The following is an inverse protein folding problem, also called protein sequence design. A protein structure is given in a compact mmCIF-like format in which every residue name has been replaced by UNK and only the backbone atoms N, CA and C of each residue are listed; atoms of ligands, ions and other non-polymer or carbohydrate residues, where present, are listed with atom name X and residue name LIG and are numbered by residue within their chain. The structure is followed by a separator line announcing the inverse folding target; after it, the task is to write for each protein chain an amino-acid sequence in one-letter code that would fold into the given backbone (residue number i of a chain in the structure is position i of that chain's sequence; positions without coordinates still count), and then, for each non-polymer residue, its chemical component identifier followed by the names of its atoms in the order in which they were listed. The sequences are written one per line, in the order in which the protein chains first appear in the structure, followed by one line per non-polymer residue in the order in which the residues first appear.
data_IF_881251136422
#
_entry.id   IF_881251136422
#
_cell.length_a   1.000
_cell.length_b   1.000
_cell.length_c   1.000
_cell.angle_alpha   90.00
_cell.angle_beta   90.00
_cell.angle_gamma   90.00
#
_symmetry.space_group_name_H-M   'P 1'
#
loop_
_entity.id
_entity.type
_entity.pdbx_description
1 polymer ?
#
# COMPACT_ATOMS: atom_id res chain seq x y z
N UNK A 1 11.93 -64.41 28.15
CA UNK A 1 11.85 -63.92 27.14
C UNK A 1 10.35 -63.42 26.48
N UNK A 2 9.58 -63.56 26.25
CA UNK A 2 8.09 -62.40 26.09
C UNK A 2 8.14 -61.18 26.94
N UNK A 3 8.66 -61.04 27.99
CA UNK A 3 8.56 -59.66 28.70
C UNK A 3 9.64 -59.09 27.65
N UNK A 4 10.67 -59.11 27.63
CA UNK A 4 11.64 -58.26 27.23
C UNK A 4 11.25 -58.00 25.96
N UNK A 5 10.77 -58.46 25.18
CA UNK A 5 9.81 -58.09 23.43
C UNK A 5 8.92 -56.87 23.20
N UNK A 6 7.63 -57.10 24.54
CA UNK A 6 6.86 -56.18 25.13
C UNK A 6 7.08 -55.13 25.25
N UNK A 7 8.39 -55.20 26.06
CA UNK A 7 8.67 -53.72 26.43
C UNK A 7 9.42 -52.81 25.55
N UNK A 8 10.34 -53.36 24.28
CA UNK A 8 10.57 -52.80 23.40
C UNK A 8 9.48 -52.77 22.36
N UNK A 9 8.81 -53.16 22.38
CA UNK A 9 7.73 -52.36 21.55
C UNK A 9 6.89 -51.24 21.81
N UNK A 10 6.76 -51.32 23.48
CA UNK A 10 6.37 -50.20 24.30
C UNK A 10 7.20 -49.12 24.02
N UNK A 11 8.77 -49.16 24.42
CA UNK A 11 9.27 -48.07 24.23
C UNK A 11 9.42 -47.46 22.57
N UNK A 12 9.22 -48.39 21.67
CA UNK A 12 8.94 -47.75 20.03
C UNK A 12 8.19 -47.12 19.51
N UNK A 13 6.82 -47.66 20.21
CA UNK A 13 5.71 -46.91 20.50
C UNK A 13 5.59 -45.40 20.86
N UNK A 14 6.26 -45.14 22.15
CA UNK A 14 6.55 -44.45 22.72
C UNK A 14 7.60 -42.99 21.92
N UNK A 15 8.63 -43.76 21.15
CA UNK A 15 9.40 -43.10 20.09
C UNK A 15 8.58 -42.49 18.96
N UNK A 16 7.58 -42.92 18.71
CA UNK A 16 7.19 -42.90 17.32
C UNK A 16 5.97 -41.66 17.64
N UNK A 17 5.61 -41.72 18.74
CA UNK A 17 4.24 -40.89 19.58
C UNK A 17 5.00 -39.38 19.62
N UNK A 18 6.50 -39.21 20.49
CA UNK A 18 7.06 -38.22 20.09
C UNK A 18 7.65 -37.35 19.10
N UNK A 19 8.15 -38.32 18.20
CA UNK A 19 8.73 -38.08 17.04
C UNK A 19 7.47 -37.26 16.19
N UNK A 20 5.97 -37.94 15.80
CA UNK A 20 5.03 -37.26 15.70
C UNK A 20 4.38 -36.06 16.31
N UNK A 21 4.76 -35.83 18.00
CA UNK A 21 4.41 -34.60 18.24
C UNK A 21 5.26 -33.64 18.32
N UNK A 22 6.63 -34.05 17.89
CA UNK A 22 7.98 -32.72 17.65
C UNK A 22 7.62 -32.45 16.21
N UNK A 23 7.05 -33.39 15.23
CA UNK A 23 6.88 -32.72 13.59
C UNK A 23 5.97 -31.91 13.79
N UNK A 24 4.36 -31.80 14.86
CA UNK A 24 3.53 -31.47 14.67
C UNK A 24 3.63 -29.90 15.05
N UNK A 25 4.42 -29.94 16.56
CA UNK A 25 4.67 -28.21 16.74
C UNK A 25 5.37 -27.84 15.40
N UNK A 26 6.38 -28.08 14.89
CA UNK A 26 7.21 -27.55 13.42
C UNK A 26 6.84 -27.19 12.78
N UNK A 27 5.14 -27.54 12.38
CA UNK A 27 4.46 -27.68 10.82
C UNK A 27 3.77 -26.38 11.39
N UNK A 28 3.62 -25.37 12.61
CA UNK A 28 2.71 -24.36 12.63
C UNK A 28 3.59 -23.12 12.99
N UNK A 29 4.60 -22.74 12.01
CA UNK A 29 5.07 -21.68 11.60
C UNK A 29 4.25 -20.16 11.22
N UNK A 30 4.12 -19.57 12.58
CA UNK A 30 3.19 -18.67 12.64
C UNK A 30 4.29 -17.68 11.67
N UNK A 31 4.01 -16.97 10.76
CA UNK A 31 4.47 -15.65 10.27
C UNK A 31 3.80 -14.83 10.42
N UNK A 32 3.96 -13.65 11.39
CA UNK A 32 4.09 -12.41 11.41
C UNK A 32 4.44 -11.22 10.41
N UNK A 33 3.90 -11.34 9.75
CA UNK A 33 4.20 -10.81 8.60
C UNK A 33 4.26 -9.28 8.90
N UNK A 34 5.49 -8.77 9.71
CA UNK A 34 5.83 -7.36 9.96
C UNK A 34 5.79 -6.13 8.95
N UNK A 35 4.97 -5.03 8.79
CA UNK A 35 5.11 -3.91 8.10
C UNK A 35 3.99 -3.65 6.96
N UNK A 36 3.45 -5.14 6.54
CA UNK A 36 2.41 -4.96 5.81
C UNK A 36 1.11 -4.36 6.93
N UNK A 37 0.63 -3.27 6.10
CA UNK A 37 -0.64 -2.70 6.84
C UNK A 37 -1.62 -2.72 5.57
N UNK A 38 -2.64 -3.45 5.65
CA UNK A 38 -4.15 -3.46 4.69
C UNK A 38 -4.96 -2.48 4.78
N UNK A 39 -4.89 -1.46 5.85
CA UNK A 39 -5.34 0.04 5.44
C UNK A 39 -4.61 0.93 4.56
N UNK A 40 -3.06 0.82 4.81
CA UNK A 40 -2.18 2.09 3.70
C UNK A 40 -2.80 1.52 2.18
N UNK A 41 -2.30 -0.07 2.17
CA UNK A 41 -2.37 -1.08 0.65
C UNK A 41 -3.82 -0.37 0.00
N UNK A 42 -4.89 -0.30 1.02
CA UNK A 42 -6.22 0.12 0.78
C UNK A 42 -6.74 0.98 0.22
N UNK A 43 -6.25 2.19 0.99
CA UNK A 43 -6.16 3.23 0.96
C UNK A 43 -5.46 3.90 -0.18
N UNK A 44 -4.18 3.33 -0.93
CA UNK A 44 -3.00 4.17 -1.47
C UNK A 44 -3.97 3.72 -3.06
N UNK A 45 -4.62 2.49 -2.53
CA UNK A 45 -4.99 2.01 -4.52
C UNK A 45 -6.64 2.91 -4.52
N UNK A 46 -7.12 3.37 -3.30
CA UNK A 46 -8.44 3.90 -3.43
C UNK A 46 -8.17 5.09 -3.80
N UNK A 47 -6.85 5.73 -3.14
CA UNK A 47 -6.63 7.27 -3.68
C UNK A 47 -6.22 7.38 -5.11
N UNK A 48 -5.29 6.04 -5.55
CA UNK A 48 -5.07 5.96 -7.16
C UNK A 48 -6.33 6.24 -8.02
N UNK A 49 -6.99 4.99 -7.86
CA UNK A 49 -8.49 5.40 -8.63
C UNK A 49 -8.59 6.32 -8.53
N UNK A 50 -9.05 7.07 -7.63
CA UNK A 50 -9.95 8.75 -7.44
C UNK A 50 -8.80 9.85 -7.91
N UNK A 51 -7.64 9.63 -7.72
CA UNK A 51 -6.79 10.49 -8.74
C UNK A 51 -6.72 10.10 -10.00
N UNK A 52 -7.15 9.08 -10.96
CA UNK A 52 -7.12 8.82 -11.99
C UNK A 52 -8.52 9.18 -12.62
N UNK A 53 -9.40 8.80 -12.24
CA UNK A 53 -10.85 9.75 -12.26
C UNK A 53 -11.21 11.33 -12.43
N UNK A 54 -9.99 11.86 -11.31
CA UNK A 54 -9.76 13.32 -11.15
C UNK A 54 -9.02 13.48 -12.63
N UNK A 55 -8.34 13.22 -12.49
CA UNK A 55 -7.51 13.43 -13.44
C UNK A 55 -7.87 13.66 -14.95
N UNK A 56 -8.91 13.01 -15.35
CA UNK A 56 -9.44 12.54 -16.63
C UNK A 56 -10.42 13.56 -16.79
N UNK A 57 -11.25 13.91 -15.84
CA UNK A 57 -12.47 14.80 -15.52
C UNK A 57 -11.71 16.43 -15.62
N UNK A 58 -10.67 17.02 -14.98
CA UNK A 58 -9.82 17.59 -15.08
C UNK A 58 -9.18 17.89 -16.36
N UNK A 59 -8.71 16.83 -16.70
CA UNK A 59 -8.06 17.01 -18.50
C UNK A 59 -9.14 17.15 -19.56
N UNK A 60 -10.42 16.80 -19.18
CA UNK A 60 -12.09 17.25 -19.80
C UNK A 60 -12.15 18.34 -19.93
N UNK A 61 -11.95 19.17 -18.75
CA UNK A 61 -12.37 20.78 -18.45
C UNK A 61 -11.50 21.68 -19.17
N UNK A 62 -10.23 21.11 -19.06
CA UNK A 62 -9.16 21.87 -19.92
C UNK A 62 -9.43 22.11 -21.31
N UNK A 63 -10.40 20.80 -22.03
CA UNK A 63 -10.67 21.12 -23.43
C UNK A 63 -12.03 21.60 -23.68
N UNK A 64 -12.38 22.08 -22.69
CA UNK A 64 -13.67 23.05 -22.59
C UNK A 64 -12.92 24.49 -22.80
N UNK A 65 -14.35 25.04 -23.68
CA UNK A 65 -14.51 26.36 -24.04
C UNK A 65 -14.54 27.63 -22.67
N UNK A 66 -15.24 27.35 -21.48
CA UNK A 66 -15.70 27.74 -20.38
C UNK A 66 -14.70 27.54 -19.23
N UNK A 67 -13.99 27.73 -19.16
CA UNK A 67 -12.87 28.77 -18.08
C UNK A 67 -13.30 28.37 -16.64
N UNK A 68 -14.30 28.39 -16.38
CA UNK A 68 -15.17 28.61 -14.96
C UNK A 68 -15.12 27.06 -14.77
N UNK A 69 -15.26 26.09 -15.90
CA UNK A 69 -15.34 24.81 -15.22
C UNK A 69 -13.94 23.91 -14.62
N UNK A 70 -13.03 25.25 -14.64
CA UNK A 70 -11.38 24.13 -14.60
C UNK A 70 -11.67 24.77 -12.94
N UNK A 71 -12.39 25.55 -12.50
CA UNK A 71 -11.88 26.09 -11.14
C UNK A 71 -11.92 25.09 -10.22
N UNK A 72 -11.02 25.75 -9.29
CA UNK A 72 -10.67 24.44 -8.13
C UNK A 72 -11.73 24.35 -7.21
N UNK A 73 -12.87 25.29 -6.61
CA UNK A 73 -14.04 25.31 -6.25
C UNK A 73 -14.95 23.89 -6.75
N UNK A 74 -14.62 23.23 -8.16
CA UNK A 74 -15.51 22.68 -8.97
C UNK A 74 -15.05 21.32 -7.97
N UNK A 75 -13.95 21.31 -7.69
CA UNK A 75 -13.44 19.56 -7.52
C UNK A 75 -13.13 19.49 -5.38
N UNK A 76 -13.60 20.37 -4.84
CA UNK A 76 -13.50 20.25 -3.27
C UNK A 76 -14.02 19.04 -2.51
N UNK A 77 -14.77 18.50 -3.44
CA UNK A 77 -15.30 16.98 -2.94
C UNK A 77 -14.01 16.36 -2.93
N UNK A 78 -13.22 15.90 -4.26
CA UNK A 78 -12.34 14.86 -5.05
C UNK A 78 -11.05 15.47 -3.27
N UNK A 79 -10.84 17.06 -3.03
CA UNK A 79 -9.72 17.37 -2.70
C UNK A 79 -9.72 17.65 -1.33
N UNK A 80 -10.80 17.29 -0.68
CA UNK A 80 -11.02 17.43 0.83
C UNK A 80 -11.52 15.56 0.88
N UNK A 81 -11.37 14.89 0.31
CA UNK A 81 -11.62 13.15 0.60
C UNK A 81 -9.95 12.45 0.64
N UNK A 82 -9.14 13.42 -0.85
CA UNK A 82 -7.82 13.15 -0.96
C UNK A 82 -7.18 13.48 0.31
N UNK A 83 -7.22 15.10 1.20
CA UNK A 83 -6.30 15.30 2.33
C UNK A 83 -6.81 14.01 3.44
N UNK A 84 -7.99 13.90 3.28
CA UNK A 84 -8.13 12.68 4.89
C UNK A 84 -7.67 11.52 4.28
N UNK A 85 -8.06 11.08 2.92
CA UNK A 85 -7.09 9.50 2.70
C UNK A 85 -5.01 9.68 3.30
N UNK A 86 -4.60 10.94 2.77
CA UNK A 86 -3.49 11.54 2.87
C UNK A 86 -2.91 11.26 4.25
N UNK A 87 -3.93 12.20 5.29
CA UNK A 87 -3.87 11.73 6.43
C UNK A 87 -4.01 10.08 7.39
N UNK A 88 -4.48 9.15 6.69
CA UNK A 88 -4.97 7.98 7.43
C UNK A 88 -3.38 7.44 6.92
N UNK A 89 -3.00 8.05 5.39
CA UNK A 89 -1.98 6.86 5.27
C UNK A 89 -0.50 7.62 6.40
N UNK A 90 -0.20 8.91 6.13
CA UNK A 90 0.76 9.27 6.96
C UNK A 90 0.09 8.84 8.70
N UNK A 91 -0.50 9.11 9.38
CA UNK A 91 -0.96 8.57 11.09
C UNK A 91 -0.76 6.86 10.88
N UNK A 92 -1.33 5.90 9.69
CA UNK A 92 -1.09 4.35 9.97
C UNK A 92 0.71 4.33 9.38
N UNK A 93 1.23 5.08 8.86
CA UNK A 93 2.51 4.81 8.40
C UNK A 93 3.65 4.83 9.70
N UNK A 94 3.43 5.97 10.89
CA UNK A 94 4.22 6.28 11.80
C UNK A 94 4.11 4.57 12.57
N UNK A 95 2.85 3.82 12.54
CA UNK A 95 2.86 2.74 13.33
C UNK A 95 3.74 1.77 12.76
N UNK A 96 3.90 1.38 11.49
CA UNK A 96 5.08 0.73 10.62
C UNK A 96 6.16 0.27 11.45
N UNK A 97 6.74 -0.84 11.86
CA UNK A 97 8.20 -1.06 12.44
C UNK A 97 9.34 -0.32 11.54
N UNK A 98 10.64 -0.60 12.28
CA UNK A 98 11.57 0.52 11.62
C UNK A 98 12.13 -0.69 10.37
N UNK A 99 11.92 -1.97 10.25
CA UNK A 99 11.89 -1.97 8.98
C UNK A 99 11.32 -1.82 7.82
N UNK A 100 10.13 -0.81 7.92
CA UNK A 100 9.17 -0.53 6.92
C UNK A 100 9.27 0.63 6.56
N UNK A 101 10.50 1.51 7.22
CA UNK A 101 11.03 2.52 6.73
C UNK A 101 11.25 3.26 5.45
N UNK A 102 11.10 2.76 4.59
CA UNK A 102 11.09 2.65 2.97
C UNK A 102 9.45 3.07 2.59
N UNK A 103 8.45 2.03 3.33
CA UNK A 103 7.41 2.26 3.19
C UNK A 103 6.84 4.08 3.73
N UNK A 104 7.13 4.31 4.83
CA UNK A 104 7.43 5.80 5.76
C UNK A 104 7.71 6.57 4.86
N UNK A 105 8.78 6.16 4.23
CA UNK A 105 9.59 7.48 2.96
C UNK A 105 8.52 7.79 2.01
N UNK A 106 7.89 6.70 1.06
CA UNK A 106 7.00 6.59 -0.21
C UNK A 106 5.89 7.01 0.49
N UNK A 107 5.44 6.74 1.48
CA UNK A 107 3.86 7.54 1.85
C UNK A 107 4.23 9.26 1.98
N UNK A 108 5.41 10.14 2.79
CA UNK A 108 5.84 10.99 2.75
C UNK A 108 5.56 11.59 1.35
N UNK A 109 6.91 10.83 0.24
CA UNK A 109 6.74 11.48 -1.11
C UNK A 109 5.56 11.46 -1.48
N UNK A 110 4.47 10.52 -1.51
CA UNK A 110 3.11 10.25 -2.25
C UNK A 110 2.64 11.71 -1.51
N UNK A 111 2.58 11.95 -0.22
CA UNK A 111 1.85 13.16 -0.17
C UNK A 111 2.15 14.94 -0.31
N UNK A 112 3.84 14.70 -0.47
CA UNK A 112 4.21 16.11 -0.58
C UNK A 112 3.85 15.80 -2.64
N UNK A 113 4.10 14.83 -3.34
CA UNK A 113 3.82 15.23 -4.40
C UNK A 113 2.50 15.82 -5.11
N UNK A 114 1.07 14.71 -4.14
CA UNK A 114 0.05 15.73 -3.88
C UNK A 114 -0.60 16.31 -3.86
N UNK A 115 0.40 17.06 -2.53
CA UNK A 115 0.14 18.35 -2.22
C UNK A 115 0.43 19.17 -3.34
N UNK A 116 1.83 18.85 -3.63
CA UNK A 116 2.37 19.85 -5.23
C UNK A 116 1.26 19.82 -6.65
N UNK A 117 0.53 18.60 -6.56
CA UNK A 117 -0.60 18.87 -7.49
C UNK A 117 -1.83 19.75 -7.56
N UNK A 118 -2.41 19.68 -6.15
CA UNK A 118 -2.96 20.48 -5.54
C UNK A 118 -3.32 21.89 -5.88
N UNK A 119 -1.45 22.35 -5.17
CA UNK A 119 -1.35 23.98 -5.60
C UNK A 119 -1.29 23.93 -6.82
N UNK A 120 -0.47 23.24 -7.98
CA UNK A 120 -0.51 23.45 -9.29
C UNK A 120 -2.48 23.80 -10.04
N UNK A 121 -3.21 22.91 -9.74
CA UNK A 121 -4.68 23.44 -9.84
C UNK A 121 -5.05 24.41 -9.05
N UNK A 122 -4.89 25.02 -7.85
CA UNK A 122 -5.75 26.02 -7.29
C UNK A 122 -5.01 27.35 -7.90
N UNK A 123 -3.15 27.06 -8.48
CA UNK A 123 -2.71 28.48 -9.13
C UNK A 123 -2.99 28.53 -10.77
N UNK A 124 -4.41 27.43 -11.23
CA UNK A 124 -4.99 27.37 -12.36
C UNK A 124 -3.70 26.07 -13.08
N UNK A 125 -4.15 25.44 -13.92
CA UNK A 125 -3.78 24.61 -14.68
C UNK A 125 -3.97 25.38 -15.91
N UNK A 126 -2.37 26.02 -16.85
CA UNK A 126 -2.15 26.42 -18.21
C UNK A 126 -2.37 25.24 -18.65
N UNK A 127 -2.74 25.70 -20.38
CA UNK A 127 -2.23 24.48 -21.26
C UNK A 127 -0.62 24.97 -21.84
N UNK A 128 -0.12 24.25 -21.22
CA UNK A 128 1.01 24.27 -21.84
C UNK A 128 1.30 22.99 -22.35
N UNK A 129 1.40 22.83 -23.30
CA UNK A 129 1.84 21.43 -24.60
C UNK A 129 0.93 20.14 -23.86
N UNK A 130 0.36 19.25 -25.15
CA UNK A 130 0.29 17.94 -24.21
C UNK A 130 0.79 16.95 -23.83
N UNK A 131 2.47 17.23 -23.82
CA UNK A 131 3.44 16.45 -23.23
C UNK A 131 3.47 16.54 -21.45
N UNK A 132 3.44 17.98 -21.30
CA UNK A 132 3.86 18.12 -19.29
C UNK A 132 2.49 17.19 -18.68
N UNK A 133 1.31 17.17 -19.21
CA UNK A 133 0.30 16.37 -18.96
C UNK A 133 0.48 14.50 -18.50
N UNK A 134 0.87 14.55 -19.33
CA UNK A 134 1.46 12.87 -19.34
C UNK A 134 2.56 12.56 -17.90
N UNK A 135 3.04 13.54 -18.14
CA UNK A 135 4.29 13.51 -16.65
C UNK A 135 3.77 13.43 -15.87
N UNK A 136 2.70 14.68 -15.69
CA UNK A 136 1.87 14.85 -14.17
C UNK A 136 1.14 13.44 -13.55
N UNK A 137 0.58 13.08 -14.61
CA UNK A 137 0.04 11.90 -14.25
C UNK A 137 0.87 10.98 -13.97
N UNK A 138 1.99 10.33 -14.94
CA UNK A 138 3.06 9.50 -14.50
C UNK A 138 3.63 9.38 -12.96
N UNK A 139 4.48 10.92 -12.82
CA UNK A 139 4.80 10.68 -11.97
C UNK A 139 4.04 10.46 -10.54
N UNK A 140 3.10 11.11 -10.79
CA UNK A 140 2.11 10.93 -9.40
C UNK A 140 1.30 9.39 -9.19
N UNK A 141 1.22 8.51 -10.22
CA UNK A 141 1.33 6.80 -10.47
C UNK A 141 2.29 6.22 -10.09
N UNK A 142 3.54 6.36 -10.62
CA UNK A 142 4.68 6.20 -9.76
C UNK A 142 4.62 6.62 -8.40
N UNK A 143 4.32 7.52 -7.40
CA UNK A 143 4.70 7.29 -6.13
C UNK A 143 3.30 6.79 -5.42
N UNK A 144 2.71 6.38 -6.57
CA UNK A 144 0.90 5.57 -5.90
C UNK A 144 1.72 4.03 -6.02
N UNK A 145 2.41 3.96 -6.85
CA UNK A 145 2.70 2.45 -7.44
C UNK A 145 3.85 2.19 -6.97
N UNK A 146 4.57 2.91 -6.08
CA UNK A 146 5.69 2.93 -5.38
C UNK A 146 5.09 2.26 -3.98
N UNK A 147 4.27 2.88 -3.07
CA UNK A 147 3.54 2.06 -2.20
C UNK A 147 2.85 1.28 -2.17
N UNK A 148 2.15 0.86 -3.67
CA UNK A 148 1.71 -0.21 -3.68
C UNK A 148 2.21 -1.18 -3.30
N UNK A 149 3.60 -1.47 -4.13
CA UNK A 149 4.23 -2.53 -4.69
C UNK A 149 5.11 -2.75 -3.39
N UNK A 150 5.37 -1.96 -2.26
CA UNK A 150 6.19 -2.05 -0.99
C UNK A 150 5.28 -2.67 0.15
N UNK A 151 4.10 -2.13 -0.66
CA UNK A 151 2.93 -3.11 0.28
C UNK A 151 2.73 -4.65 -0.02
N UNK A 152 2.39 -4.90 -1.30
CA UNK A 152 2.30 -6.06 -1.96
C UNK A 152 4.09 -7.28 -1.44
N UNK A 153 5.36 -6.94 -1.82
CA UNK A 153 6.30 -7.05 -1.00
C UNK A 153 6.15 -7.71 0.31
N UNK A 154 5.85 -6.74 1.22
CA UNK A 154 5.46 -6.86 2.64
C UNK A 154 4.48 -8.24 2.96
N UNK A 155 3.15 -7.83 1.80
CA UNK A 155 2.23 -8.92 1.88
C UNK A 155 2.58 -10.14 1.87
N UNK A 156 3.31 -10.31 0.51
CA UNK A 156 3.58 -11.67 0.00
C UNK A 156 5.27 -12.25 0.57
N UNK A 157 6.27 -11.47 1.35
CA UNK A 157 7.12 -12.22 1.74
C UNK A 157 7.50 -11.16 3.11
N UNK A 158 6.97 -10.55 3.87
CA UNK A 158 7.17 -10.21 5.43
C UNK A 158 8.62 -9.03 5.33
N UNK A 159 8.75 -8.41 4.19
CA UNK A 159 10.17 -8.08 3.81
C UNK A 159 10.40 -7.38 2.95
N UNK A 160 10.93 -6.14 2.80
CA UNK A 160 11.03 -5.28 1.14
C UNK A 160 12.82 -5.95 1.08
N UNK A 161 13.16 -6.30 -0.11
CA UNK A 161 14.38 -6.60 -0.98
C UNK A 161 14.89 -5.64 -1.68
#
# INVERSE_FOLDING_TARGET
MKSILKLHQSILKLLLIFVLLTGLLTACRITLISGYDPVIDETTTKIKKDFNLHFIRLVRTLQDTDPNNQKFENFLDYYDNLEVDLMLLKDRSQYLDIKSTQVKKQVNNLDSAMHVFIRLHKNGLADSRIDDRRDIRNALNSNLDAVIRLQEELKTSGTIK
#
